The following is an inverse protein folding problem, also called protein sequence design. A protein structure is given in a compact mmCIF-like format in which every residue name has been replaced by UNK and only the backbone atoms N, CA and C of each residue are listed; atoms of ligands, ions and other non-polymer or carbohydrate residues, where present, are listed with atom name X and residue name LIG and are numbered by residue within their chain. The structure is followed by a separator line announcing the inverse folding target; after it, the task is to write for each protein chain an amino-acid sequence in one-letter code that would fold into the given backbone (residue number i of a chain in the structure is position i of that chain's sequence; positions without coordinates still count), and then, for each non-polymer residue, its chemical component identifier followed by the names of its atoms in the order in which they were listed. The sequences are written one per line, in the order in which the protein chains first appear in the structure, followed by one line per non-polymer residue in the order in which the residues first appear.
data_IF_318914291260
#
_entry.id   IF_318914291260
#
_cell.length_a   1.000
_cell.length_b   1.000
_cell.length_c   1.000
_cell.angle_alpha   90.00
_cell.angle_beta   90.00
_cell.angle_gamma   90.00
#
_symmetry.space_group_name_H-M   'P 1'
#
loop_
_entity.id
_entity.type
_entity.pdbx_description
1 polymer ?
#
# COMPACT_ATOMS: atom_id res chain seq x y z
N UNK A 1 -1.64 10.01 1.45
CA UNK A 1 -1.10 9.30 3.04
C UNK A 1 -1.63 8.50 2.45
N UNK A 2 -2.36 7.49 1.93
CA UNK A 2 -2.58 5.90 1.28
C UNK A 2 -2.06 5.67 0.70
N UNK A 3 -1.17 6.75 -0.39
CA UNK A 3 -0.10 6.38 -1.37
C UNK A 3 1.28 6.47 -0.40
N UNK A 4 1.54 6.72 0.65
CA UNK A 4 2.90 6.69 1.42
C UNK A 4 3.30 5.78 1.59
N UNK A 5 2.63 5.20 2.63
CA UNK A 5 2.99 3.45 2.81
C UNK A 5 2.95 2.87 1.43
N UNK A 6 2.10 2.37 0.47
CA UNK A 6 1.95 1.56 -0.98
C UNK A 6 3.67 1.71 -1.93
N UNK A 7 3.91 3.30 -1.86
CA UNK A 7 5.16 3.43 -2.46
C UNK A 7 6.49 3.26 -1.93
N UNK A 8 6.76 3.07 -0.82
CA UNK A 8 7.52 3.39 0.12
C UNK A 8 7.82 1.77 0.39
N UNK A 9 6.69 0.08 -0.01
CA UNK A 9 6.90 -0.77 0.49
C UNK A 9 7.06 -1.35 -1.10
N UNK A 10 6.75 -1.15 -1.96
CA UNK A 10 6.84 -1.08 -3.28
C UNK A 10 8.55 -1.21 -4.01
N UNK A 11 9.39 0.05 -3.26
CA UNK A 11 10.65 0.91 -3.47
C UNK A 11 11.79 -0.43 -2.99
N UNK A 12 11.46 -1.22 -1.62
CA UNK A 12 12.02 -1.87 -0.65
C UNK A 12 12.40 -3.06 -1.75
N UNK A 13 11.21 -3.58 -1.95
CA UNK A 13 11.06 -4.94 -3.03
C UNK A 13 12.00 -4.92 -4.29
N UNK A 14 11.94 -4.09 -5.46
CA UNK A 14 11.85 -3.68 -6.30
C UNK A 14 13.52 -3.64 -6.41
N UNK A 15 14.65 -3.26 -5.57
CA UNK A 15 15.78 -3.14 -5.35
C UNK A 15 17.05 -4.53 -4.94
N UNK A 16 15.69 -5.28 -4.45
CA UNK A 16 16.32 -7.18 -5.03
C UNK A 16 16.08 -8.16 -5.79
N UNK A 17 15.11 -7.70 -6.99
CA UNK A 17 15.06 -8.34 -7.97
C UNK A 17 15.57 -7.92 -9.72
N UNK A 18 16.18 -6.36 -9.79
CA UNK A 18 16.49 -5.71 -10.54
C UNK A 18 18.06 -5.42 -10.61
N UNK A 19 18.91 -5.58 -10.71
CA UNK A 19 20.41 -4.86 -10.73
C UNK A 19 20.62 -3.90 -12.31
N UNK A 20 20.17 -4.47 -13.13
CA UNK A 20 20.30 -3.46 -14.64
C UNK A 20 19.38 -2.67 -14.67
N UNK A 21 18.41 -1.94 -13.93
CA UNK A 21 17.35 -0.62 -14.00
C UNK A 21 18.44 0.34 -13.01
N UNK A 22 19.23 0.94 -13.91
CA UNK A 22 20.23 2.18 -13.55
C UNK A 22 19.43 3.47 -13.71
N UNK A 23 18.06 3.90 -12.99
CA UNK A 23 17.35 4.80 -13.09
C UNK A 23 18.09 5.55 -11.61
N UNK A 24 18.61 6.68 -12.17
CA UNK A 24 19.37 7.41 -11.01
C UNK A 24 18.41 7.65 -10.03
N UNK A 25 19.23 6.60 -8.67
CA UNK A 25 18.10 6.42 -7.85
C UNK A 25 18.41 8.02 -6.83
N UNK A 26 17.42 8.65 -6.80
CA UNK A 26 17.38 9.96 -5.82
C UNK A 26 17.91 9.52 -4.78
N UNK A 27 18.60 9.87 -4.12
CA UNK A 27 19.02 9.03 -3.14
C UNK A 27 18.65 10.32 -1.42
N UNK A 28 17.25 10.85 -1.73
CA UNK A 28 16.92 11.51 -0.76
C UNK A 28 15.80 11.03 -0.37
N UNK A 29 14.89 11.05 0.64
CA UNK A 29 13.93 10.46 1.64
C UNK A 29 13.04 11.75 1.14
N UNK A 30 12.01 11.48 -0.14
CA UNK A 30 11.34 12.43 -0.21
C UNK A 30 9.99 11.85 -0.51
N UNK A 31 9.30 10.98 0.43
CA UNK A 31 7.47 10.81 -0.18
C UNK A 31 7.13 12.31 -0.24
N UNK A 32 6.03 12.60 -0.61
CA UNK A 32 5.13 11.88 -1.69
C UNK A 32 5.68 12.77 -3.89
N UNK A 33 6.88 13.32 -3.70
CA UNK A 33 7.23 13.85 -4.55
C UNK A 33 7.78 13.29 -5.90
N UNK A 34 8.34 11.97 -5.85
CA UNK A 34 8.33 11.02 -6.81
C UNK A 34 7.28 10.95 -7.78
N UNK A 35 5.57 10.44 -7.23
CA UNK A 35 4.94 10.06 -7.73
C UNK A 35 4.13 11.45 -9.25
N UNK A 36 4.28 12.36 -8.35
CA UNK A 36 3.76 13.56 -9.21
C UNK A 36 5.32 14.09 -9.88
N UNK A 37 5.82 14.28 -9.89
CA UNK A 37 7.64 14.26 -10.76
C UNK A 37 7.89 13.29 -11.56
N UNK A 38 7.40 11.94 -12.00
CA UNK A 38 7.10 10.70 -12.94
C UNK A 38 6.17 11.14 -13.74
N UNK A 39 5.11 11.92 -13.16
CA UNK A 39 4.12 12.52 -14.11
C UNK A 39 4.31 13.75 -14.73
N UNK A 40 4.80 14.35 -14.23
CA UNK A 40 5.24 15.79 -14.61
C UNK A 40 6.54 15.73 -15.88
N UNK A 41 7.35 14.38 -15.75
CA UNK A 41 8.28 13.99 -16.73
C UNK A 41 7.85 13.24 -17.75
N UNK A 42 6.90 12.18 -17.53
CA UNK A 42 6.70 11.00 -18.26
C UNK A 42 5.23 10.92 -18.81
N UNK A 43 4.44 11.89 -18.13
CA UNK A 43 2.92 12.39 -18.50
C UNK A 43 1.85 10.97 -17.95
N UNK A 44 2.98 9.50 -17.33
CA UNK A 44 2.02 8.51 -16.50
C UNK A 44 3.15 7.95 -15.52
N UNK A 45 2.45 6.58 -15.14
CA UNK A 45 3.20 6.02 -13.98
C UNK A 45 2.42 4.55 -14.57
N UNK A 46 3.36 3.74 -15.14
CA UNK A 46 3.12 2.17 -15.66
C UNK A 46 3.86 1.11 -15.13
N UNK A 47 5.39 1.23 -15.48
CA UNK A 47 6.16 0.04 -14.97
C UNK A 47 6.60 -0.35 -13.72
N UNK A 48 6.60 0.71 -12.65
CA UNK A 48 6.40 0.51 -10.92
C UNK A 48 4.93 0.05 -10.65
N UNK A 49 3.85 0.23 -10.99
CA UNK A 49 2.69 -0.41 -10.74
C UNK A 49 2.48 -1.83 -11.54
N UNK A 50 2.80 -1.67 -12.31
CA UNK A 50 2.60 -3.19 -13.31
C UNK A 50 3.31 -4.24 -12.58
N UNK A 51 4.80 -3.86 -11.84
CA UNK A 51 5.83 -4.54 -11.20
C UNK A 51 5.14 -4.97 -9.97
N UNK A 52 4.38 -4.06 -9.17
CA UNK A 52 3.65 -4.29 -7.69
C UNK A 52 2.45 -5.68 -7.94
N UNK A 53 1.91 -5.06 -9.12
CA UNK A 53 0.86 -6.09 -9.24
C UNK A 53 0.92 -7.47 -9.66
N UNK A 54 2.28 -7.66 -10.39
CA UNK A 54 2.90 -8.81 -10.70
C UNK A 54 3.44 -9.73 -9.45
N UNK A 55 3.81 -8.63 -8.80
CA UNK A 55 4.31 -9.38 -7.36
C UNK A 55 3.11 -10.13 -6.30
N UNK A 56 2.14 -9.44 -6.01
CA UNK A 56 0.97 -9.70 -5.58
C UNK A 56 0.34 -10.91 -6.47
N UNK A 57 0.12 -10.70 -7.79
CA UNK A 57 -0.93 -12.13 -8.70
C UNK A 57 0.50 -13.47 -8.41
N UNK A 58 2.07 -13.08 -8.23
CA UNK A 58 2.49 -14.09 -8.10
C UNK A 58 2.86 -14.49 -6.77
N UNK A 59 2.06 -14.07 -5.54
CA UNK A 59 1.96 -14.86 -4.36
C UNK A 59 0.52 -15.42 -4.37
N UNK A 60 -0.27 -14.84 -5.09
CA UNK A 60 -1.57 -15.61 -5.05
C UNK A 60 -1.67 -16.63 -5.57
N UNK A 61 -0.91 -16.59 -6.83
CA UNK A 61 -0.95 -18.26 -8.28
C UNK A 61 0.14 -18.92 -7.21
N UNK A 62 1.05 -18.99 -6.91
CA UNK A 62 2.07 -19.56 -6.10
C UNK A 62 1.78 -19.72 -4.48
N UNK A 63 0.81 -19.20 -3.95
CA UNK A 63 0.46 -19.40 -2.65
C UNK A 63 1.59 -19.59 -1.92
N UNK A 64 2.48 -18.22 -1.91
CA UNK A 64 3.54 -18.02 -1.01
C UNK A 64 3.37 -17.61 0.20
N UNK A 65 2.25 -16.88 0.87
CA UNK A 65 1.51 -16.80 2.29
C UNK A 65 2.70 -15.61 2.62
N UNK A 66 3.16 -14.43 1.50
CA UNK A 66 3.99 -13.53 1.67
C UNK A 66 3.09 -12.31 2.12
N UNK A 67 3.58 -11.70 2.99
CA UNK A 67 2.96 -10.23 3.65
C UNK A 67 3.25 -9.09 2.72
N UNK A 68 2.07 -8.74 2.27
CA UNK A 68 1.81 -7.53 1.33
C UNK A 68 0.95 -7.01 2.18
N UNK A 69 1.62 -5.36 1.71
CA UNK A 69 0.73 -4.14 2.42
C UNK A 69 -0.65 -3.61 1.09
N UNK A 70 -1.65 -4.45 1.43
CA UNK A 70 -3.30 -4.56 0.89
C UNK A 70 -3.94 -3.72 1.24
N UNK A 71 -4.52 -2.84 0.47
CA UNK A 71 -6.26 -2.60 1.02
C UNK A 71 -6.99 -3.11 1.29
N UNK A 72 -7.36 -3.93 2.58
CA UNK A 72 -8.62 -4.55 3.14
C UNK A 72 -9.42 -3.95 4.12
N UNK A 73 -10.50 -4.51 4.72
CA UNK A 73 -11.31 -4.06 5.45
C UNK A 73 -10.93 -4.13 6.61
N UNK A 74 -10.53 -2.93 7.44
CA UNK A 74 -9.87 -2.73 8.79
C UNK A 74 -10.99 -2.76 9.61
N UNK A 75 -12.08 -3.45 10.08
CA UNK A 75 -13.32 -3.20 10.84
C UNK A 75 -13.11 -3.70 12.39
N UNK A 76 -13.15 -3.68 13.25
CA UNK A 76 -13.07 -4.13 14.21
C UNK A 76 -11.02 -3.64 14.81
N UNK A 77 -10.24 -3.40 13.89
CA UNK A 77 -9.02 -3.23 14.07
C UNK A 77 -8.60 -1.59 14.74
N UNK A 78 -7.92 -1.65 15.36
CA UNK A 78 -7.39 -0.18 16.09
C UNK A 78 -8.69 0.70 16.26
N UNK A 79 -10.00 -0.20 16.89
CA UNK A 79 -10.61 0.75 17.49
C UNK A 79 -12.11 1.64 16.55
N UNK A 80 -11.72 1.04 14.74
CA UNK A 80 -12.52 1.47 14.21
C UNK A 80 -13.87 0.70 14.15
N UNK A 81 -14.93 1.23 14.02
CA UNK A 81 -16.18 0.58 13.43
C UNK A 81 -16.91 0.32 12.55
N UNK A 82 -16.36 1.07 11.74
CA UNK A 82 -17.31 1.68 10.52
C UNK A 82 -16.52 0.67 8.96
N UNK A 83 -17.16 0.39 8.04
CA UNK A 83 -16.48 -0.67 6.79
C UNK A 83 -15.59 0.51 6.12
N UNK A 84 -14.21 0.80 6.28
CA UNK A 84 -13.74 1.65 5.92
C UNK A 84 -12.63 0.41 4.95
N UNK A 85 -11.94 0.59 3.88
CA UNK A 85 -11.13 -0.31 3.71
C UNK A 85 -9.33 0.77 3.54
N UNK A 86 -8.57 0.68 4.57
CA UNK A 86 -6.71 0.57 4.81
C UNK A 86 -5.50 -0.20 4.02
N UNK A 87 -4.79 0.12 3.70
CA UNK A 87 -3.52 -0.61 3.50
C UNK A 87 -3.24 -0.98 4.91
N UNK A 88 -3.05 -2.13 5.18
CA UNK A 88 -2.31 -2.91 6.20
C UNK A 88 -1.87 -4.05 5.77
N UNK A 89 -0.54 -4.60 6.45
CA UNK A 89 0.24 -5.69 6.00
C UNK A 89 -1.07 -7.40 6.01
N UNK A 90 -1.18 -7.59 5.25
CA UNK A 90 -2.02 -8.59 5.04
C UNK A 90 -0.90 -10.34 4.03
N UNK A 91 -1.00 -11.38 4.67
CA UNK A 91 -0.58 -12.50 4.14
C UNK A 91 -1.37 -12.77 3.09
N UNK A 92 -0.99 -12.88 2.00
CA UNK A 92 -1.53 -13.21 0.50
C UNK A 92 -1.37 -15.12 0.54
N UNK A 93 -2.58 -15.81 0.05
CA UNK A 93 -2.33 -16.80 -0.28
C UNK A 93 -3.72 -16.98 -1.72
N UNK A 94 -3.55 -18.84 -1.77
CA UNK A 94 -4.27 -18.57 -3.17
C UNK A 94 -5.56 -18.25 -2.96
N UNK A 95 -6.17 -17.84 -1.55
CA UNK A 95 -7.49 -17.61 -1.39
C UNK A 95 -8.17 -16.16 -1.60
N UNK A 96 -6.37 -15.84 -1.62
CA UNK A 96 -6.51 -13.62 -1.77
C UNK A 96 -6.21 -13.69 -0.08
N UNK A 97 -6.36 -13.40 0.89
CA UNK A 97 -6.12 -12.23 1.99
C UNK A 97 -6.62 -13.09 2.89
N UNK A 98 -5.33 -14.10 3.77
CA UNK A 98 -5.77 -15.52 4.42
C UNK A 98 -5.38 -14.75 5.64
N UNK A 99 -5.37 -13.82 6.24
CA UNK A 99 -4.76 -13.36 7.45
C UNK A 99 -4.02 -11.59 7.23
N UNK A 100 -4.65 -11.04 8.23
CA UNK A 100 -4.19 -9.58 8.31
C UNK A 100 -2.82 -9.77 9.94
N UNK A 101 -1.63 -9.14 9.25
CA UNK A 101 -0.95 -8.80 10.61
C UNK A 101 -1.17 -7.77 11.31
N UNK A 102 -1.73 -7.84 12.84
CA UNK A 102 -1.91 -6.76 14.13
C UNK A 102 -0.37 -5.98 14.07
N UNK A 103 -0.56 -5.05 13.35
CA UNK A 103 0.82 -4.20 13.60
C UNK A 103 0.71 -3.36 15.13
N UNK A 104 1.48 -3.36 16.28
CA UNK A 104 1.25 -2.84 17.43
C UNK A 104 1.84 -1.37 16.88
N UNK A 105 0.97 -0.72 16.84
CA UNK A 105 1.34 0.88 16.36
C UNK A 105 1.32 1.82 17.68
N UNK A 106 2.16 2.94 17.64
CA UNK A 106 2.08 4.01 19.29
C UNK A 106 1.05 5.06 18.74
N UNK A 107 0.31 5.46 20.12
CA UNK A 107 -0.99 6.30 20.37
C UNK A 107 -0.86 6.99 19.22
N UNK A 108 0.55 7.74 18.72
CA UNK A 108 0.66 8.94 17.44
C UNK A 108 -0.01 8.27 16.16
N UNK A 109 0.46 7.05 15.96
CA UNK A 109 0.50 6.47 14.58
C UNK A 109 -1.34 5.84 14.38
N UNK A 110 -1.65 5.12 15.81
CA UNK A 110 -3.26 5.09 15.97
C UNK A 110 -3.73 6.33 16.21
N UNK A 111 -3.33 7.25 16.18
CA UNK A 111 -4.43 8.63 16.07
C UNK A 111 -4.10 9.18 14.44
N UNK A 112 -3.21 9.07 13.60
CA UNK A 112 -3.18 8.97 12.26
C UNK A 112 -3.64 8.07 11.30
N UNK A 113 -3.37 6.93 11.85
CA UNK A 113 -4.60 5.79 10.91
C UNK A 113 -6.14 6.11 10.98
N UNK A 114 -6.39 6.63 12.46
CA UNK A 114 -7.51 6.55 12.43
C UNK A 114 -8.57 8.03 11.88
N UNK A 115 -7.19 8.74 12.26
CA UNK A 115 -8.02 10.27 11.18
C UNK A 115 -7.93 9.73 9.53
N UNK A 116 -6.62 9.01 9.08
CA UNK A 116 -7.05 8.74 7.95
C UNK A 116 -8.41 7.74 7.28
N UNK A 117 -9.11 6.65 8.35
CA UNK A 117 -10.08 6.18 8.14
C UNK A 117 -10.97 6.82 8.24
N UNK A 118 -11.09 7.86 9.05
CA UNK A 118 -12.28 9.11 9.08
C UNK A 118 -12.62 9.95 7.40
N UNK A 119 -11.35 10.52 7.04
CA UNK A 119 -11.42 11.16 5.92
C UNK A 119 -11.89 10.30 5.05
N UNK A 120 -11.40 8.86 4.47
CA UNK A 120 -12.05 7.99 3.74
C UNK A 120 -13.74 7.56 3.96
N UNK A 121 -13.98 7.47 4.76
CA UNK A 121 -15.46 7.17 5.51
C UNK A 121 -16.27 8.43 5.29
N UNK A 122 -15.49 9.73 5.32
CA UNK A 122 -16.78 11.18 4.95
C UNK A 122 -17.12 10.54 3.29
N UNK A 123 -15.92 10.47 2.85
CA UNK A 123 -16.18 10.00 1.16
C UNK A 123 -16.92 9.22 0.81
N UNK A 124 -16.60 7.27 1.46
CA UNK A 124 -17.48 6.95 1.29
C UNK A 124 -18.69 7.10 1.42
N UNK A 125 -19.00 7.35 2.76
CA UNK A 125 -20.75 7.87 2.83
C UNK A 125 -21.75 8.70 1.84
N UNK A 126 -20.40 9.33 0.98
CA UNK A 126 -21.29 9.85 -0.06
C UNK A 126 -21.61 9.25 -1.36
N UNK A 127 -20.87 8.01 -1.58
CA UNK A 127 -21.25 7.37 -2.92
C UNK A 127 -22.38 6.45 -2.63
N UNK A 128 -23.56 7.06 -3.85
CA UNK A 128 -24.31 6.56 -3.94
C UNK A 128 -24.28 5.84 -5.42
N UNK A 129 -24.51 4.30 -4.76
CA UNK A 129 -24.63 2.95 -5.97
C UNK A 129 -25.34 2.79 -6.88
#
# INVERSE_FOLDING_TARGET
MLSENFVFLCFSHLTFSCPSLSFPVLSHPSPPYSAYEVIKLKGYTSWAIGLSVADLAESIMKNLRRVHPISTMIKGLYGIKEDVFLSVPCILGQNGISDVVKVTLTPDEEARLKKSADTLWGIQKELQF
#
